data_IF_629580788124
#
_entry.id   IF_629580788124
#
_cell.length_a   1.000
_cell.length_b   1.000
_cell.length_c   1.000
_cell.angle_alpha   90.00
_cell.angle_beta   90.00
_cell.angle_gamma   90.00
#
_symmetry.space_group_name_H-M   'P 1'
#
loop_
_entity.id
_entity.type
_entity.pdbx_description
1 polymer ?
#
# COMPACT_ATOMS: atom_id res chain seq x y z
N UNK A 1 -4.04 16.00 3.88
CA UNK A 1 -5.38 16.74 4.60
C UNK A 1 -5.00 17.83 5.15
N UNK A 2 -3.80 18.26 6.31
CA UNK A 2 -3.60 19.21 7.01
C UNK A 2 -2.71 20.18 6.01
N UNK A 3 -2.09 19.78 5.33
CA UNK A 3 -0.91 20.46 4.07
C UNK A 3 -2.36 21.50 3.09
N UNK A 4 -3.14 20.70 2.57
CA UNK A 4 -3.63 21.00 1.49
C UNK A 4 -5.07 22.36 2.07
N UNK A 5 -4.75 22.69 3.22
CA UNK A 5 -5.42 23.73 3.51
C UNK A 5 -4.95 25.65 3.19
N UNK A 6 -3.81 25.19 2.96
CA UNK A 6 -2.80 26.15 2.17
C UNK A 6 -2.58 26.29 1.27
N UNK A 7 -3.23 25.97 0.26
CA UNK A 7 -2.99 25.63 -1.47
C UNK A 7 -4.24 26.53 -2.09
N UNK A 8 -3.67 27.27 -3.11
CA UNK A 8 -4.77 28.01 -3.49
C UNK A 8 -6.02 27.58 -4.44
N UNK A 9 -5.99 26.24 -4.81
CA UNK A 9 -6.24 25.32 -5.68
C UNK A 9 -7.31 24.40 -5.40
N UNK A 10 -7.58 24.38 -3.60
CA UNK A 10 -8.28 23.28 -3.04
C UNK A 10 -9.40 22.73 -4.14
N UNK A 11 -9.55 21.46 -4.72
CA UNK A 11 -10.91 21.00 -5.25
C UNK A 11 -11.69 20.41 -4.59
N UNK A 12 -13.11 20.21 -3.94
CA UNK A 12 -14.04 20.01 -3.31
C UNK A 12 -13.96 18.44 -4.13
N UNK A 13 -14.31 18.09 -5.31
CA UNK A 13 -14.04 17.22 -6.29
C UNK A 13 -12.95 16.13 -5.44
N UNK A 14 -11.99 16.35 -6.09
CA UNK A 14 -10.69 16.00 -6.02
C UNK A 14 -11.09 15.15 -4.13
N UNK A 15 -10.72 16.11 -3.29
CA UNK A 15 -11.41 15.78 -1.79
C UNK A 15 -12.15 14.78 -1.17
N UNK A 16 -13.43 14.77 -2.18
CA UNK A 16 -14.31 13.03 -1.92
C UNK A 16 -13.86 12.30 -2.30
N UNK A 17 -13.11 12.66 -3.76
CA UNK A 17 -12.60 11.17 -4.59
C UNK A 17 -11.56 10.64 -3.84
N UNK A 18 -10.90 11.22 -2.80
CA UNK A 18 -9.63 10.84 -1.98
C UNK A 18 -9.91 10.14 -1.09
N UNK A 19 -11.16 10.96 -0.01
CA UNK A 19 -11.93 10.34 1.01
C UNK A 19 -12.41 8.97 0.79
N UNK A 20 -13.18 9.06 -0.51
CA UNK A 20 -14.08 7.60 -1.04
C UNK A 20 -12.82 6.49 -1.37
N UNK A 21 -11.78 6.85 -1.62
CA UNK A 21 -10.93 5.93 -2.36
C UNK A 21 -10.20 5.17 -0.33
N UNK A 22 -9.56 6.07 0.24
CA UNK A 22 -8.98 5.71 1.56
C UNK A 22 -10.39 4.62 1.85
N UNK A 23 -11.36 5.15 1.85
CA UNK A 23 -12.39 4.26 2.59
C UNK A 23 -12.08 2.91 2.12
N UNK A 24 -12.47 2.53 0.58
CA UNK A 24 -12.77 1.47 -0.10
C UNK A 24 -11.48 0.97 -0.19
N UNK A 25 -10.29 1.52 0.10
CA UNK A 25 -8.61 1.19 0.51
C UNK A 25 -8.46 -0.07 1.45
N UNK A 26 -9.00 0.86 2.54
CA UNK A 26 -8.56 0.53 4.16
C UNK A 26 -9.85 -0.68 4.42
N UNK A 27 -10.69 -0.35 3.47
CA UNK A 27 -12.02 -2.12 4.11
C UNK A 27 -11.59 -3.03 3.08
N UNK A 28 -11.41 -3.07 1.99
CA UNK A 28 -10.42 -4.50 1.35
C UNK A 28 -9.18 -4.81 1.71
N UNK A 29 -8.39 -4.25 2.60
CA UNK A 29 -7.04 -5.03 3.01
C UNK A 29 -7.39 -4.92 4.19
N UNK A 30 -8.89 -4.19 5.29
CA UNK A 30 -9.47 -5.34 6.56
C UNK A 30 -9.98 -6.23 6.03
N UNK A 31 -10.34 -6.64 5.34
CA UNK A 31 -11.55 -7.71 4.70
C UNK A 31 -10.69 -8.90 4.55
N UNK A 32 -9.59 -8.66 3.93
CA UNK A 32 -8.25 -9.66 3.56
C UNK A 32 -7.82 -10.21 4.84
N UNK A 33 -7.46 -9.51 5.66
CA UNK A 33 -6.78 -9.87 6.67
C UNK A 33 -8.04 -10.91 7.73
N UNK A 34 -9.33 -10.03 7.98
CA UNK A 34 -10.10 -11.23 8.36
C UNK A 34 -10.47 -12.45 7.79
N UNK A 35 -10.85 -12.23 6.53
CA UNK A 35 -10.63 -13.49 5.48
C UNK A 35 -9.04 -14.90 5.84
N UNK A 36 -8.49 -13.94 6.14
CA UNK A 36 -6.82 -14.83 6.48
C UNK A 36 -7.21 -15.58 8.21
N UNK A 37 -7.93 -14.54 9.14
CA UNK A 37 -8.10 -14.95 10.35
C UNK A 37 -8.94 -16.03 10.93
N UNK A 38 -10.16 -15.94 9.62
CA UNK A 38 -11.48 -17.22 9.58
C UNK A 38 -11.00 -18.10 8.99
N UNK A 39 -10.32 -18.60 8.09
CA UNK A 39 -9.59 -19.76 7.70
C UNK A 39 -9.31 -20.53 8.42
N UNK A 40 -9.96 -21.70 8.97
CA UNK A 40 -9.39 -23.09 9.54
C UNK A 40 -7.72 -23.75 8.78
N UNK A 41 -7.68 -23.38 7.96
CA UNK A 41 -6.91 -24.03 6.99
C UNK A 41 -5.21 -23.07 7.19
N UNK A 42 -4.56 -23.67 7.69
CA UNK A 42 -2.96 -23.29 7.10
C UNK A 42 -2.78 -22.92 6.25
N UNK A 43 -3.41 -21.78 5.14
CA UNK A 43 -3.54 -20.60 4.45
C UNK A 43 -1.82 -20.71 3.86
N UNK A 44 -0.93 -21.30 3.47
CA UNK A 44 0.12 -20.45 2.98
C UNK A 44 -0.09 -19.24 2.07
N UNK A 45 1.49 -19.04 1.89
CA UNK A 45 1.35 -17.58 1.58
C UNK A 45 1.65 -17.20 0.04
N UNK A 46 1.40 -18.25 -0.35
CA UNK A 46 1.75 -18.73 -1.93
C UNK A 46 -0.10 -18.67 -2.60
N UNK A 47 -0.85 -19.41 -1.47
CA UNK A 47 -2.33 -20.24 -1.91
C UNK A 47 -3.21 -19.09 -1.74
N UNK A 48 -2.70 -17.75 -1.03
CA UNK A 48 -3.53 -16.55 -0.46
C UNK A 48 -3.29 -16.21 -2.04
N UNK A 49 -1.80 -15.51 -2.40
CA UNK A 49 -1.64 -14.80 -3.79
C UNK A 49 -2.35 -15.27 -4.72
N UNK A 50 -2.50 -16.80 -5.02
CA UNK A 50 -3.43 -17.60 -6.00
C UNK A 50 -4.29 -17.38 -6.35
N UNK A 51 -5.05 -17.02 -4.90
CA UNK A 51 -6.71 -16.39 -4.51
C UNK A 51 -7.05 -15.51 -4.59
N UNK A 52 -6.36 -14.40 -4.49
CA UNK A 52 -6.73 -12.72 -4.91
C UNK A 52 -6.49 -12.68 -5.76
N UNK A 53 -4.94 -12.93 -6.70
CA UNK A 53 -4.37 -12.32 -8.07
C UNK A 53 -5.75 -12.16 -9.11
N UNK A 54 -6.40 -13.73 -9.31
CA UNK A 54 -7.41 -13.56 -10.60
C UNK A 54 -8.12 -13.11 -10.32
N UNK A 55 -9.00 -12.60 -9.18
CA UNK A 55 -9.93 -11.16 -8.89
C UNK A 55 -9.32 -9.93 -10.06
N UNK A 56 -7.71 -9.34 -8.80
CA UNK A 56 -7.28 -7.92 -9.14
C UNK A 56 -7.13 -8.51 -10.84
N UNK A 57 -6.56 -9.18 -11.49
CA UNK A 57 -6.43 -9.25 -12.77
C UNK A 57 -7.72 -8.74 -13.17
N UNK A 58 -8.64 -9.95 -12.87
CA UNK A 58 -9.90 -9.62 -13.81
C UNK A 58 -10.20 -8.41 -13.93
N UNK A 59 -10.02 -7.38 -12.76
CA UNK A 59 -10.83 -6.23 -12.75
C UNK A 59 -9.59 -4.94 -13.41
N UNK A 60 -8.17 -5.27 -12.86
CA UNK A 60 -7.89 -4.72 -14.19
C UNK A 60 -7.69 -5.09 -15.27
N UNK A 61 -8.03 -6.14 -16.06
CA UNK A 61 -8.25 -5.99 -17.32
C UNK A 61 -9.53 -5.24 -17.98
N UNK A 62 -10.54 -5.20 -17.15
CA UNK A 62 -12.01 -4.60 -17.44
C UNK A 62 -11.20 -2.97 -17.53
N UNK A 63 -10.65 -2.24 -16.35
CA UNK A 63 -9.97 -0.94 -16.35
C UNK A 63 -9.52 -0.81 -17.71
N UNK A 64 -8.42 -1.30 -17.84
CA UNK A 64 -7.43 -1.33 -19.17
C UNK A 64 -8.29 -1.22 -20.26
N UNK A 65 -9.31 -2.01 -20.46
CA UNK A 65 -10.44 -2.35 -21.71
C UNK A 65 -11.26 -0.95 -21.80
N UNK A 66 -11.55 -0.11 -20.60
CA UNK A 66 -12.47 1.00 -20.63
C UNK A 66 -11.89 2.20 -21.12
N UNK A 67 -10.43 2.48 -20.11
CA UNK A 67 -9.93 3.24 -20.30
C UNK A 67 -8.72 3.27 -21.15
N UNK A 68 -8.05 2.49 -21.72
CA UNK A 68 -6.70 2.62 -22.49
C UNK A 68 -7.30 1.77 -23.64
N UNK A 69 -8.79 1.22 -24.37
CA UNK A 69 -8.96 -0.05 -25.37
C UNK A 69 -8.23 1.36 -26.94
N UNK A 70 -8.24 2.42 -27.15
CA UNK A 70 -7.50 2.77 -28.45
C UNK A 70 -6.47 2.51 -28.33
N UNK A 71 -5.80 2.65 -27.26
CA UNK A 71 -3.79 2.95 -27.20
C UNK A 71 -3.27 1.24 -27.04
N UNK A 72 -4.16 0.39 -26.82
CA UNK A 72 -3.81 -0.61 -26.57
C UNK A 72 -2.99 -1.13 -27.42
N UNK A 73 -3.21 -0.95 -28.67
CA UNK A 73 -2.28 -1.76 -30.08
C UNK A 73 -0.71 -1.12 -29.71
N UNK A 74 -0.86 -0.01 -29.85
CA UNK A 74 0.57 1.05 -29.78
C UNK A 74 1.31 0.55 -28.56
N UNK A 75 0.58 0.66 -27.47
CA UNK A 75 1.53 -0.13 -26.18
C UNK A 75 2.08 -1.36 -26.07
N UNK A 76 1.30 -2.08 -26.74
CA UNK A 76 1.64 -3.60 -27.21
C UNK A 76 2.71 -4.20 -28.35
N UNK A 77 2.86 -2.98 -29.26
CA UNK A 77 4.10 -3.30 -30.03
C UNK A 77 5.04 -2.44 -29.66
N UNK A 78 5.08 -1.37 -28.51
CA UNK A 78 6.35 -0.93 -27.65
C UNK A 78 6.65 -2.15 -26.43
N UNK A 79 5.81 -2.61 -26.49
CA UNK A 79 6.25 -4.02 -25.23
C UNK A 79 7.33 -5.54 -26.29
N UNK A 80 6.76 -5.11 -27.60
CA UNK A 80 7.51 -6.72 -28.67
C UNK A 80 9.26 -5.93 -29.11
N UNK A 81 8.79 -4.36 -29.04
CA UNK A 81 9.68 -4.08 -29.45
C UNK A 81 11.30 -3.76 -27.75
N UNK A 82 10.83 -3.96 -26.99
CA UNK A 82 11.76 -4.05 -25.65
C UNK A 82 11.18 -4.92 -24.68
N UNK A 83 11.29 -5.71 -24.74
CA UNK A 83 10.24 -6.69 -23.71
C UNK A 83 10.84 -6.53 -21.99
N UNK A 84 12.45 -6.24 -22.05
CA UNK A 84 13.08 -6.91 -21.06
C UNK A 84 12.84 -5.84 -19.87
N UNK A 85 12.72 -4.55 -19.89
CA UNK A 85 11.71 -3.44 -19.04
C UNK A 85 10.37 -4.11 -18.30
N UNK A 86 9.63 -4.38 -19.47
CA UNK A 86 8.00 -5.28 -19.24
C UNK A 86 8.73 -6.77 -18.55
N UNK A 87 9.27 -7.31 -18.43
CA UNK A 87 9.34 -8.18 -17.88
C UNK A 87 10.37 -8.39 -16.48
N UNK A 88 11.05 -7.53 -16.04
CA UNK A 88 11.80 -7.07 -14.66
C UNK A 88 10.40 -6.41 -14.27
N UNK A 89 9.86 -5.35 -14.53
CA UNK A 89 9.03 -4.74 -13.66
C UNK A 89 8.06 -5.76 -13.61
N UNK A 90 7.57 -6.50 -13.87
CA UNK A 90 6.61 -7.56 -13.87
C UNK A 90 6.91 -8.45 -13.00
N UNK A 91 8.32 -8.79 -13.05
CA UNK A 91 8.97 -10.16 -11.83
C UNK A 91 9.22 -9.32 -10.50
N UNK A 92 9.49 -8.00 -10.42
CA UNK A 92 9.61 -7.43 -9.48
C UNK A 92 8.38 -6.95 -8.74
N UNK A 93 7.15 -6.62 -9.24
CA UNK A 93 6.03 -6.28 -8.94
C UNK A 93 4.96 -7.58 -8.47
N UNK A 94 5.88 -9.26 -9.18
CA UNK A 94 5.46 -10.29 -8.79
C UNK A 94 6.01 -10.54 -7.19
N UNK A 95 7.53 -9.94 -6.90
CA UNK A 95 7.89 -10.22 -6.19
C UNK A 95 7.31 -9.41 -4.87
N UNK A 96 7.03 -8.08 -4.96
CA UNK A 96 6.49 -7.38 -4.51
C UNK A 96 4.90 -7.89 -3.62
N UNK A 97 4.11 -7.90 -4.45
CA UNK A 97 2.99 -8.73 -4.59
C UNK A 97 3.09 -10.34 -3.25
N UNK A 98 4.07 -11.25 -3.31
CA UNK A 98 4.71 -12.28 -2.45
C UNK A 98 4.90 -11.40 -1.25
N UNK A 99 5.73 -10.52 -1.09
CA UNK A 99 6.30 -9.93 0.00
C UNK A 99 5.08 -9.31 0.75
N UNK A 100 4.38 -8.49 -0.02
CA UNK A 100 3.22 -7.73 0.62
C UNK A 100 2.11 -8.64 1.11
N UNK A 101 1.70 -9.54 0.24
CA UNK A 101 0.95 -10.96 1.25
C UNK A 101 1.63 -11.25 2.35
N UNK A 102 2.94 -11.89 2.35
CA UNK A 102 3.79 -12.27 3.52
C UNK A 102 3.81 -11.33 4.66
N UNK A 103 3.99 -10.13 4.54
CA UNK A 103 3.72 -9.21 5.94
C UNK A 103 2.73 -8.95 6.05
N UNK A 104 1.63 -9.03 5.37
CA UNK A 104 0.04 -9.40 5.74
C UNK A 104 -0.23 -10.45 6.81
N UNK A 105 0.31 -11.75 6.28
CA UNK A 105 0.03 -12.72 7.39
C UNK A 105 0.63 -12.79 8.66
N UNK A 106 1.57 -11.99 8.68
CA UNK A 106 2.79 -12.00 10.04
C UNK A 106 2.59 -11.20 10.81
N UNK A 107 1.89 -9.74 10.01
CA UNK A 107 1.36 -8.99 10.67
C UNK A 107 0.31 -8.32 11.22
N UNK A 108 -0.28 -7.74 12.10
CA UNK A 108 -1.28 -7.40 13.20
C UNK A 108 -1.65 -5.64 12.22
N UNK A 109 -2.92 -5.71 11.62
CA UNK A 109 -3.77 -4.80 10.73
C UNK A 109 -3.10 -3.45 11.80
N UNK A 110 -2.62 -3.26 12.75
CA UNK A 110 -2.12 -1.77 13.33
C UNK A 110 -1.16 -1.49 13.08
N UNK A 111 -0.27 -2.47 12.91
CA UNK A 111 1.73 -2.65 12.60
C UNK A 111 1.75 -2.26 11.28
N UNK A 112 0.76 -2.85 10.26
CA UNK A 112 0.81 -2.60 8.80
C UNK A 112 0.63 -1.15 8.46
N UNK A 113 -0.54 -0.22 9.20
CA UNK A 113 -0.62 0.94 9.54
C UNK A 113 -0.03 1.86 9.49
N UNK A 114 0.35 1.06 10.43
CA UNK A 114 1.84 2.34 11.25
C UNK A 114 2.97 1.99 9.58
N UNK A 115 2.90 0.98 9.73
CA UNK A 115 4.80 0.81 8.55
C UNK A 115 4.06 1.23 7.17
N UNK A 116 3.08 1.38 7.04
CA UNK A 116 2.62 2.68 5.94
C UNK A 116 3.03 3.83 5.63
N UNK A 117 2.30 4.05 7.18
CA UNK A 117 2.96 5.60 7.59
C UNK A 117 4.20 5.55 7.48
N UNK A 118 4.98 4.96 7.72
CA UNK A 118 6.93 5.12 7.79
C UNK A 118 7.30 4.95 6.90
N UNK A 119 6.56 3.68 5.83
CA UNK A 119 7.48 3.91 4.29
C UNK A 119 7.12 5.44 3.67
N UNK A 120 6.10 5.91 3.53
CA UNK A 120 5.54 7.35 3.43
C UNK A 120 6.59 8.58 3.39
N UNK A 121 6.47 8.44 4.49
CA UNK A 121 7.23 9.11 5.89
C UNK A 121 8.91 8.99 4.92
N UNK A 122 9.33 7.96 4.76
CA UNK A 122 10.83 7.80 4.26
C UNK A 122 11.17 7.92 2.83
N UNK A 123 10.02 7.27 2.13
CA UNK A 123 9.76 7.84 0.72
C UNK A 123 9.43 9.80 0.37
N UNK A 124 9.01 10.61 1.44
CA UNK A 124 9.36 11.82 0.88
C UNK A 124 10.43 12.06 1.66
N UNK A 125 11.10 11.41 2.57
CA UNK A 125 12.16 12.18 2.85
C UNK A 125 13.52 11.73 1.71
N UNK A 126 13.58 10.72 1.25
CA UNK A 126 14.21 10.03 0.46
C UNK A 126 13.89 10.94 -0.69
N UNK A 127 12.78 10.95 -1.58
CA UNK A 127 12.05 12.27 -2.39
C UNK A 127 13.13 13.88 -2.19
N UNK A 128 13.06 13.69 -1.14
CA UNK A 128 13.36 15.38 -0.79
C UNK A 128 14.94 15.20 -0.93
N UNK A 129 15.30 14.43 -0.73
CA UNK A 129 16.91 14.36 -0.58
C UNK A 129 18.02 14.37 -2.38
N UNK A 130 16.76 13.76 -3.08
CA UNK A 130 17.20 13.20 -4.74
C UNK A 130 16.68 14.23 -5.41
N UNK A 131 15.61 15.01 -4.76
CA UNK A 131 15.00 16.04 -5.62
C UNK A 131 15.40 17.50 -5.27
N UNK A 132 15.59 17.88 -4.21
CA UNK A 132 16.67 19.11 -3.80
C UNK A 132 15.28 19.94 -3.43
N UNK A 133 14.11 19.61 -3.27
CA UNK A 133 12.79 20.68 -3.27
C UNK A 133 12.89 21.24 -2.08
N UNK A 134 12.07 22.38 -1.88
CA UNK A 134 12.51 23.27 -0.62
C UNK A 134 10.94 22.53 0.20
N UNK A 135 11.13 21.73 1.10
CA UNK A 135 10.23 21.26 2.11
C UNK A 135 9.09 22.52 2.68
N UNK A 136 7.76 22.54 2.58
CA UNK A 136 7.17 23.51 2.66
C UNK A 136 7.11 22.94 4.35
N UNK A 137 7.05 23.67 5.21
CA UNK A 137 6.77 23.71 6.97
C UNK A 137 5.94 23.47 7.45
N UNK A 138 4.31 22.91 6.54
CA UNK A 138 3.65 22.09 7.11
C UNK A 138 4.00 20.51 7.06
N UNK A 139 4.99 20.19 5.97
CA UNK A 139 5.71 18.62 5.93
C UNK A 139 6.23 18.81 7.55
N UNK A 140 7.29 19.16 7.80
CA UNK A 140 7.89 19.22 8.82
C UNK A 140 7.05 18.94 10.54
N UNK A 141 5.13 19.80 10.46
CA UNK A 141 4.66 19.77 11.28
C UNK A 141 3.70 17.91 11.26
N UNK A 142 3.68 17.89 9.93
CA UNK A 142 3.03 16.43 9.64
C UNK A 142 3.88 15.39 9.97
N UNK A 143 5.42 15.50 10.39
CA UNK A 143 6.23 14.29 10.46
C UNK A 143 6.74 14.17 11.86
N UNK A 144 6.67 15.77 13.28
CA UNK A 144 6.74 15.09 14.35
C UNK A 144 5.59 14.61 14.91
N UNK A 145 4.06 14.94 14.44
CA UNK A 145 3.46 14.79 14.79
C UNK A 145 3.23 12.76 14.78
N UNK A 146 3.24 12.47 13.12
CA UNK A 146 3.73 10.97 13.14
C UNK A 146 5.04 10.24 14.02
N UNK A 147 5.86 10.75 14.26
CA UNK A 147 6.95 10.35 15.44
C UNK A 147 6.14 10.13 16.39
N UNK A 148 5.59 11.62 16.96
CA UNK A 148 5.32 11.30 18.29
C UNK A 148 4.14 10.42 18.61
N UNK A 149 3.49 9.53 17.62
CA UNK A 149 2.45 9.14 17.72
C UNK A 149 3.18 7.12 17.90
N UNK A 150 4.17 7.34 16.46
CA UNK A 150 5.22 6.24 16.84
C UNK A 150 5.84 5.77 18.39
N UNK A 151 6.37 7.10 19.07
CA UNK A 151 6.88 7.16 19.72
C UNK A 151 6.14 5.99 20.87
N UNK A 152 5.18 6.93 21.38
CA UNK A 152 3.61 6.36 22.06
C UNK A 152 3.39 4.96 21.88
N UNK A 153 3.27 4.88 20.76
CA UNK A 153 3.05 3.06 20.42
C UNK A 153 3.83 2.15 21.03
N UNK A 154 5.40 2.58 20.77
CA UNK A 154 6.44 1.83 21.17
C UNK A 154 6.85 1.55 22.30
N UNK A 155 6.90 2.66 23.29
CA UNK A 155 6.77 2.63 24.80
C UNK A 155 6.00 1.41 25.46
N UNK A 156 4.80 1.59 25.79
CA UNK A 156 4.13 0.04 26.23
C UNK A 156 4.25 -0.99 25.61
N UNK A 157 4.68 -1.17 24.22
CA UNK A 157 4.58 -2.69 23.55
C UNK A 157 5.96 -3.53 23.86
N UNK A 158 6.42 -2.89 24.28
CA UNK A 158 8.20 -3.91 25.16
C UNK A 158 8.03 -4.44 26.46
N UNK A 159 7.02 -4.01 26.96
CA UNK A 159 6.80 -4.67 28.16
C UNK A 159 6.26 -6.12 28.42
N UNK A 160 5.60 -6.72 26.93
CA UNK A 160 4.84 -8.18 27.13
C UNK A 160 5.84 -8.87 27.18
N UNK A 161 6.22 -9.93 27.75
CA UNK A 161 6.76 -10.97 27.33
C UNK A 161 6.05 -12.10 26.45
N UNK A 162 6.15 -12.21 25.21
CA UNK A 162 5.51 -13.36 24.52
C UNK A 162 5.41 -14.50 25.06
N UNK A 163 4.75 -14.60 25.92
CA UNK A 163 4.15 -15.76 26.30
C UNK A 163 3.26 -16.96 25.34
N UNK A 164 3.78 -17.92 24.87
CA UNK A 164 3.36 -18.94 24.27
C UNK A 164 2.45 -19.42 24.61
N UNK A 165 1.31 -19.51 23.92
CA UNK A 165 0.63 -20.19 23.89
C UNK A 165 -0.03 -20.60 22.26
N UNK A 166 -0.04 -21.52 22.30
CA UNK A 166 -0.41 -22.32 20.69
C UNK A 166 -2.25 -23.02 22.07
N UNK A 167 -3.23 -22.77 21.85
CA UNK A 167 -3.73 -23.89 21.48
C UNK A 167 -4.36 -24.95 20.59
N UNK A 168 -4.76 -26.07 20.72
CA UNK A 168 -5.11 -27.18 19.57
C UNK A 168 -6.20 -26.91 18.74
#
# INVERSE_FOLDING_TARGET
LVAGMGEVSFSYVGFFILVSDMICFTTSQALTQRLLQQSSVPISSVDLLYYVTPGTLSVMAVGILIIDGPKLGSVVSTMLSDPFPFLAATALGAACNVTATEVVRLTSALIRSVLAQLKTILLVIASVFINGDIVTGTHCFGYSICIAGMLWYAHPTAHKPRGSSLPK
#
